data_IF_391031840767
#
_entry.id   IF_391031840767
#
_cell.length_a   1.000
_cell.length_b   1.000
_cell.length_c   1.000
_cell.angle_alpha   90.00
_cell.angle_beta   90.00
_cell.angle_gamma   90.00
#
_symmetry.space_group_name_H-M   'P 1'
#
loop_
_entity.id
_entity.type
_entity.pdbx_description
1 polymer ?
#
# COMPACT_ATOMS: atom_id res chain seq x y z
N UNK A 1 -13.91 -9.47 -13.62
CA UNK A 1 -13.22 -10.79 -14.05
C UNK A 1 -12.06 -10.84 -13.60
N UNK A 2 -11.58 -12.24 -12.84
CA UNK A 2 -10.90 -12.56 -11.79
C UNK A 2 -9.80 -12.51 -12.89
N UNK A 3 -9.66 -13.16 -13.71
CA UNK A 3 -8.30 -13.03 -14.70
C UNK A 3 -7.89 -11.75 -14.85
N UNK A 4 -8.92 -10.51 -15.66
CA UNK A 4 -8.33 -9.36 -15.76
C UNK A 4 -7.27 -8.88 -14.67
N UNK A 5 -7.60 -8.94 -13.36
CA UNK A 5 -7.53 -8.89 -12.41
C UNK A 5 -5.68 -9.22 -12.05
N UNK A 6 -5.74 -10.46 -12.41
CA UNK A 6 -4.55 -11.17 -12.26
C UNK A 6 -3.59 -10.97 -13.25
N UNK A 7 -3.89 -10.48 -14.04
CA UNK A 7 -3.28 -10.48 -15.53
C UNK A 7 -2.54 -8.80 -15.34
N UNK A 8 -3.60 -8.17 -14.59
CA UNK A 8 -2.83 -6.25 -14.33
C UNK A 8 -1.98 -6.24 -13.10
N UNK A 9 -2.09 -7.51 -11.96
CA UNK A 9 -1.30 -7.38 -10.99
C UNK A 9 -0.18 -8.43 -11.63
N UNK A 10 -0.22 -9.36 -12.82
CA UNK A 10 1.08 -9.65 -12.76
C UNK A 10 1.92 -8.69 -13.51
N UNK A 11 1.35 -7.48 -14.99
CA UNK A 11 2.23 -6.80 -15.58
C UNK A 11 2.26 -5.55 -14.69
N UNK A 12 1.82 -5.43 -13.41
CA UNK A 12 2.13 -4.31 -12.79
C UNK A 12 3.29 -4.59 -11.77
N UNK A 13 3.52 -6.05 -11.60
CA UNK A 13 4.36 -6.56 -10.64
C UNK A 13 5.96 -6.04 -10.82
N UNK A 14 6.32 -5.30 -12.33
CA UNK A 14 7.44 -5.48 -12.41
C UNK A 14 7.64 -3.61 -12.70
N UNK A 15 6.72 -2.85 -12.24
CA UNK A 15 6.87 -1.58 -11.91
C UNK A 15 7.36 -0.84 -10.87
N UNK A 16 8.25 -0.02 -11.09
CA UNK A 16 8.32 0.90 -10.30
C UNK A 16 7.65 1.68 -9.74
N UNK A 17 7.07 1.84 -8.49
CA UNK A 17 6.37 2.32 -7.85
C UNK A 17 6.23 3.53 -6.78
N UNK A 18 5.88 4.47 -6.26
CA UNK A 18 6.11 5.52 -5.45
C UNK A 18 4.89 5.38 -4.41
N UNK A 19 4.79 5.39 -3.23
CA UNK A 19 3.64 4.85 -2.53
C UNK A 19 3.43 6.37 -1.45
N UNK A 20 2.53 7.46 -1.46
CA UNK A 20 2.39 8.69 -0.76
C UNK A 20 1.16 8.33 0.23
N UNK A 21 2.10 8.35 1.47
CA UNK A 21 1.12 8.26 2.77
C UNK A 21 0.80 9.65 3.23
N UNK A 22 -0.23 9.74 3.75
CA UNK A 22 -0.79 10.56 5.05
C UNK A 22 -1.59 9.42 6.31
N UNK A 23 -0.43 9.38 7.06
CA UNK A 23 -1.09 8.23 8.44
C UNK A 23 -2.57 8.78 9.09
N UNK A 24 -2.56 10.32 9.07
CA UNK A 24 -3.86 10.68 10.07
C UNK A 24 -4.04 12.28 8.90
N UNK A 25 -5.19 12.95 9.79
CA UNK A 25 -6.04 14.05 9.00
C UNK A 25 -4.26 15.24 8.77
N UNK A 26 -3.83 15.47 9.44
CA UNK A 26 -2.80 16.02 9.93
C UNK A 26 -1.64 16.05 8.66
N UNK A 27 -1.61 17.46 7.98
CA UNK A 27 -0.34 17.32 7.03
C UNK A 27 0.80 16.82 6.93
N UNK A 28 1.47 16.86 8.83
CA UNK A 28 2.56 16.74 9.06
C UNK A 28 3.24 15.63 9.15
N UNK A 29 2.10 14.35 8.93
CA UNK A 29 2.18 12.77 8.50
C UNK A 29 2.75 12.31 7.05
N UNK A 30 2.64 13.02 6.19
CA UNK A 30 2.64 12.93 4.94
C UNK A 30 4.02 12.36 4.77
N UNK A 31 4.24 11.81 4.23
CA UNK A 31 5.59 10.61 3.58
C UNK A 31 5.73 10.36 2.41
N UNK A 32 6.80 9.89 1.62
CA UNK A 32 6.81 8.73 0.95
C UNK A 32 7.86 7.76 1.06
N UNK A 33 7.43 6.58 0.12
CA UNK A 33 8.53 5.66 -0.11
C UNK A 33 8.40 5.63 -1.35
N UNK A 34 9.84 4.94 -2.14
CA UNK A 34 9.81 4.53 -3.23
C UNK A 34 10.10 2.63 -3.43
N UNK A 35 9.36 2.41 -4.36
CA UNK A 35 9.93 0.83 -4.61
C UNK A 35 10.18 0.67 -5.87
N UNK A 36 11.33 -0.74 -6.17
CA UNK A 36 11.49 -1.19 -7.61
C UNK A 36 10.25 -1.54 -8.17
N UNK A 37 9.20 -2.48 -7.21
CA UNK A 37 8.17 -3.04 -7.67
C UNK A 37 6.86 -2.90 -7.33
N UNK A 38 5.67 -3.11 -7.78
CA UNK A 38 4.41 -2.82 -7.21
C UNK A 38 4.20 -4.00 -5.79
N UNK A 39 5.07 -5.42 -6.13
CA UNK A 39 4.60 -6.54 -5.02
C UNK A 39 5.67 -5.30 -3.64
N UNK A 40 6.67 -4.83 -3.55
CA UNK A 40 7.29 -4.52 -2.90
C UNK A 40 6.85 -3.11 -2.21
N UNK A 41 6.15 -2.31 -3.02
CA UNK A 41 5.78 -1.34 -2.60
C UNK A 41 4.01 -1.81 -1.69
N UNK A 42 3.61 -3.15 -1.84
CA UNK A 42 2.22 -3.68 -1.23
C UNK A 42 2.89 -4.29 -0.08
N UNK A 43 4.04 -4.82 0.39
CA UNK A 43 4.95 -5.83 1.38
C UNK A 43 5.44 -4.46 2.10
N UNK A 44 5.64 -3.22 1.60
CA UNK A 44 5.74 -2.25 2.75
C UNK A 44 4.59 -1.70 3.12
N UNK A 45 3.55 -1.41 2.73
CA UNK A 45 1.93 -1.46 3.48
C UNK A 45 1.89 -2.25 4.38
N UNK A 46 2.03 -3.43 4.14
CA UNK A 46 1.96 -4.50 5.04
C UNK A 46 2.97 -4.03 6.27
N UNK A 47 4.02 -4.29 6.20
CA UNK A 47 5.04 -3.78 7.14
C UNK A 47 4.75 -2.72 7.39
N UNK A 48 4.31 -1.48 7.58
CA UNK A 48 3.65 -0.45 8.26
C UNK A 48 2.58 -0.45 9.30
N UNK A 49 1.65 -1.70 8.74
CA UNK A 49 0.50 -2.59 9.65
C UNK A 49 1.32 -2.67 10.55
N UNK A 50 1.66 -3.70 10.46
CA UNK A 50 2.17 -4.45 11.38
C UNK A 50 3.59 -4.08 12.30
N UNK A 51 4.01 -2.88 11.68
CA UNK A 51 5.15 -2.09 13.11
C UNK A 51 3.56 -1.25 13.81
N UNK A 52 2.66 -0.52 13.30
CA UNK A 52 1.89 -0.24 13.94
C UNK A 52 0.62 -1.15 14.88
N UNK A 53 0.79 -2.25 14.95
CA UNK A 53 0.44 -3.56 15.73
C UNK A 53 0.75 -3.93 16.42
N UNK A 54 2.70 -3.97 16.24
CA UNK A 54 3.75 -4.48 17.30
C UNK A 54 3.60 -2.90 17.93
N UNK A 55 3.46 -1.98 18.14
CA UNK A 55 3.54 -0.76 18.72
C UNK A 55 2.30 -1.18 19.57
N UNK A 56 0.88 -0.95 19.11
CA UNK A 56 -0.37 -1.06 19.89
C UNK A 56 0.09 -2.27 21.29
N UNK A 57 0.87 -3.62 20.59
CA UNK A 57 0.67 -5.05 21.08
C UNK A 57 2.09 -5.19 21.52
N UNK A 58 2.73 -4.57 22.39
CA UNK A 58 4.23 -4.36 22.92
C UNK A 58 4.26 -6.24 22.67
N UNK A 59 3.94 -6.76 24.00
CA UNK A 59 4.11 -8.07 24.61
C UNK A 59 3.65 -9.56 23.67
N UNK A 60 3.01 -8.47 22.16
CA UNK A 60 3.01 -9.84 21.00
C UNK A 60 4.24 -10.25 20.65
N UNK A 61 4.95 -11.29 21.15
CA UNK A 61 6.14 -11.89 20.24
C UNK A 61 5.58 -12.35 19.05
N UNK A 62 4.25 -12.57 18.63
CA UNK A 62 4.15 -13.13 17.18
C UNK A 62 2.88 -12.19 16.22
N UNK A 63 2.80 -11.47 15.47
CA UNK A 63 1.50 -10.90 15.19
C UNK A 63 0.97 -11.37 13.95
N UNK A 64 -0.29 -12.01 14.19
CA UNK A 64 -1.25 -12.37 12.98
C UNK A 64 -2.69 -11.69 12.76
N UNK A 65 -2.83 -10.59 11.59
CA UNK A 65 -3.84 -10.11 11.46
C UNK A 65 -4.45 -10.56 10.10
N UNK A 66 -5.56 -10.61 10.06
CA UNK A 66 -6.24 -10.68 8.45
C UNK A 66 -6.21 -9.78 7.55
N UNK A 67 -6.69 -10.13 6.33
CA UNK A 67 -7.04 -9.15 5.02
C UNK A 67 -7.96 -7.66 5.35
N UNK A 68 -9.31 -8.33 6.15
CA UNK A 68 -10.33 -7.57 6.55
C UNK A 68 -9.60 -6.29 7.55
N UNK A 69 -8.66 -6.80 8.66
CA UNK A 69 -8.27 -5.67 9.45
C UNK A 69 -7.27 -5.01 8.59
N UNK A 70 -6.71 -5.43 8.06
CA UNK A 70 -5.50 -4.48 6.84
C UNK A 70 -6.62 -3.58 6.11
N UNK A 71 -7.10 -3.82 5.36
CA UNK A 71 -8.18 -2.77 4.61
C UNK A 71 -8.84 -1.87 5.84
N UNK A 72 -9.72 -2.47 6.43
CA UNK A 72 -9.79 -1.86 7.69
C UNK A 72 -8.60 -0.27 8.20
N UNK A 73 -7.35 -0.96 8.59
CA UNK A 73 -6.22 0.32 8.80
C UNK A 73 -6.09 1.24 7.55
N UNK A 74 -5.80 0.41 6.27
CA UNK A 74 -6.12 1.61 4.94
C UNK A 74 -7.48 2.38 4.93
N UNK A 75 -8.31 2.11 5.18
CA UNK A 75 -9.61 2.93 5.13
C UNK A 75 -9.20 3.87 6.45
N UNK A 76 -8.99 4.10 7.04
CA UNK A 76 -8.59 4.95 8.22
C UNK A 76 -7.40 5.60 8.10
N UNK A 77 -6.41 5.55 6.75
CA UNK A 77 -5.20 6.56 6.81
C UNK A 77 -6.19 8.13 6.19
N UNK A 78 -5.60 8.93 6.81
CA UNK A 78 -5.76 10.32 6.33
C UNK A 78 -5.50 9.99 4.55
N UNK A 79 -4.59 9.26 3.73
CA UNK A 79 -4.54 9.38 2.55
C UNK A 79 -3.63 8.63 2.10
N UNK A 80 -3.78 7.53 1.24
CA UNK A 80 -3.33 6.76 0.42
C UNK A 80 -3.07 6.55 -1.01
N UNK A 81 -2.10 6.62 -1.76
CA UNK A 81 -1.89 6.66 -3.30
C UNK A 81 -0.64 5.94 -3.72
N UNK A 82 -0.67 5.23 -4.66
CA UNK A 82 0.49 4.79 -5.22
C UNK A 82 0.45 5.66 -6.94
N UNK A 83 1.53 5.95 -6.65
CA UNK A 83 1.67 6.04 -7.88
C UNK A 83 2.52 5.24 -9.16
N UNK A 84 2.00 4.57 -9.85
CA UNK A 84 3.07 3.22 -10.92
C UNK A 84 3.56 3.60 -11.89
N UNK A 85 4.48 3.49 -12.32
CA UNK A 85 5.51 3.57 -13.66
C UNK A 85 4.78 2.78 -14.69
N UNK A 86 4.20 3.86 -15.49
CA UNK A 86 3.17 3.00 -16.70
C UNK A 86 4.50 2.95 -18.10
N UNK A 87 5.83 2.95 -18.08
CA UNK A 87 6.99 2.47 -18.86
C UNK A 87 7.21 3.36 -19.94
N UNK A 88 6.18 4.52 -19.81
CA UNK A 88 6.10 5.50 -21.19
C UNK A 88 6.37 7.01 -20.27
N UNK A 89 7.22 6.57 -19.54
CA UNK A 89 7.71 7.81 -18.89
C UNK A 89 7.06 8.78 -17.90
N UNK A 90 6.14 7.97 -17.65
CA UNK A 90 4.90 8.56 -16.21
C UNK A 90 4.62 7.84 -15.32
N UNK A 91 3.82 8.36 -14.59
CA UNK A 91 2.89 7.53 -13.48
C UNK A 91 1.55 7.76 -13.49
N UNK A 92 0.91 6.87 -13.01
CA UNK A 92 -0.54 6.26 -12.97
C UNK A 92 -0.59 6.70 -11.68
N UNK A 93 -1.86 7.35 -10.91
CA UNK A 93 -1.76 7.07 -9.50
C UNK A 93 -2.92 6.06 -9.03
N UNK A 94 -3.15 5.60 -8.00
CA UNK A 94 -3.98 4.81 -7.60
C UNK A 94 -4.18 5.02 -6.41
N UNK A 95 -5.07 5.12 -5.92
CA UNK A 95 -5.81 5.93 -4.74
C UNK A 95 -6.13 4.25 -3.82
N UNK A 96 -6.51 4.62 -2.23
CA UNK A 96 -7.19 3.28 -1.59
C UNK A 96 -8.76 3.24 -2.17
N UNK A 97 -9.42 4.17 -3.19
CA UNK A 97 -11.06 3.87 -3.26
C UNK A 97 -10.83 3.21 -4.73
N UNK A 98 -9.43 2.90 -5.65
CA UNK A 98 -9.48 2.07 -6.18
C UNK A 98 -8.27 0.71 -6.50
N UNK A 99 -9.34 -0.45 -5.47
CA UNK A 99 -8.46 -1.25 -5.02
C UNK A 99 -8.60 -2.73 -6.09
N UNK A 100 -8.20 -2.40 -7.17
CA UNK A 100 -7.43 -3.20 -8.11
C UNK A 100 -5.82 -2.91 -8.11
N UNK A 101 -5.34 -2.33 -7.26
CA UNK A 101 -3.97 -2.30 -6.77
C UNK A 101 -3.30 -2.63 -5.11
N UNK A 102 -4.32 -2.24 -4.71
CA UNK A 102 -4.14 -2.36 -2.71
C UNK A 102 -4.98 -3.60 -2.61
#
# INVERSE_FOLDING_TARGET
>A
DRAFSKYLSFVMAGKHTIVLLQETASKSTRTFSDFETVADAMNGICQLYEQRLKQLNPGVRNITYDITELYAFIDNLGDLCCLVYNGSGAYEPHNKQVPAII
#
